data_IF_521521286584
#
_entry.id   IF_521521286584
#
_cell.length_a   1.000
_cell.length_b   1.000
_cell.length_c   1.000
_cell.angle_alpha   90.00
_cell.angle_beta   90.00
_cell.angle_gamma   90.00
#
_symmetry.space_group_name_H-M   'P 1'
#
loop_
_entity.id
_entity.type
_entity.pdbx_description
1 polymer ?
#
# COMPACT_ATOMS: atom_id res chain seq x y z
N UNK A 1 10.40 27.56 -15.28
CA UNK A 1 9.60 26.26 -14.93
C UNK A 1 10.20 24.92 -15.62
N UNK A 2 10.71 24.15 -14.77
CA UNK A 2 11.40 23.18 -15.26
C UNK A 2 10.40 22.18 -16.03
N UNK A 3 10.49 21.75 -16.99
CA UNK A 3 9.57 20.64 -18.24
C UNK A 3 10.66 19.64 -18.16
N UNK A 4 9.71 18.55 -17.20
CA UNK A 4 10.25 17.00 -17.29
C UNK A 4 9.27 16.23 -18.36
N UNK A 5 9.83 15.19 -19.62
CA UNK A 5 8.97 15.17 -20.34
C UNK A 5 9.06 13.54 -20.05
N UNK A 6 8.78 13.34 -18.78
CA UNK A 6 8.25 11.85 -18.60
C UNK A 6 7.02 11.64 -17.86
N UNK A 7 6.73 10.48 -18.20
CA UNK A 7 5.28 9.98 -17.36
C UNK A 7 6.02 9.17 -16.40
N UNK A 8 4.89 9.57 -15.34
CA UNK A 8 4.85 8.92 -13.80
C UNK A 8 5.71 7.04 -14.03
N UNK A 9 5.85 6.72 -12.77
CA UNK A 9 6.35 5.20 -12.76
C UNK A 9 4.82 4.56 -12.89
N UNK A 10 3.92 5.34 -12.33
CA UNK A 10 2.62 4.35 -12.57
C UNK A 10 2.26 4.14 -14.09
N UNK A 11 2.46 5.17 -14.60
CA UNK A 11 1.85 5.20 -16.38
C UNK A 11 2.83 3.92 -16.72
N UNK A 12 4.52 4.29 -16.63
CA UNK A 12 5.20 3.61 -17.44
C UNK A 12 4.93 1.61 -16.63
N UNK A 13 4.67 1.77 -15.46
CA UNK A 13 3.92 0.48 -14.86
C UNK A 13 3.23 -0.51 -15.17
N UNK A 14 1.75 0.85 -15.57
CA UNK A 14 0.64 0.03 -15.87
C UNK A 14 0.34 -0.56 -17.75
N UNK A 15 1.62 0.47 -18.37
CA UNK A 15 1.74 -0.40 -19.76
C UNK A 15 3.01 -0.91 -20.35
N UNK A 16 3.30 -1.56 -19.19
CA UNK A 16 4.69 -2.96 -19.03
C UNK A 16 5.81 -2.07 -19.70
N UNK A 17 6.40 -0.63 -20.08
CA UNK A 17 7.30 -0.25 -19.79
C UNK A 17 8.48 -0.20 -19.26
N UNK A 18 8.51 -0.53 -17.97
CA UNK A 18 10.02 -0.56 -16.94
C UNK A 18 10.18 -2.36 -17.70
N UNK A 19 11.81 -2.47 -17.47
CA UNK A 19 12.25 -3.72 -17.77
C UNK A 19 12.65 -4.60 -16.20
N UNK A 20 12.78 -5.45 -15.87
CA UNK A 20 13.36 -5.95 -15.08
C UNK A 20 14.94 -5.12 -14.51
N UNK A 21 15.70 -4.89 -15.49
CA UNK A 21 16.84 -4.23 -15.77
C UNK A 21 16.59 -2.72 -14.88
N UNK A 22 15.65 -2.16 -15.61
CA UNK A 22 15.04 -0.76 -15.18
C UNK A 22 15.03 -0.24 -13.59
N UNK A 23 14.16 -1.92 -13.42
CA UNK A 23 13.23 -1.78 -11.99
C UNK A 23 14.54 -1.91 -10.81
N UNK A 24 15.54 -3.17 -11.14
CA UNK A 24 16.41 -3.03 -10.53
C UNK A 24 17.15 -1.49 -10.36
N UNK A 25 17.54 -0.89 -11.56
CA UNK A 25 18.17 0.62 -11.16
C UNK A 25 16.92 1.52 -10.44
N UNK A 26 16.34 1.60 -10.51
CA UNK A 26 14.95 2.27 -9.75
C UNK A 26 15.05 1.65 -8.53
N UNK A 27 15.06 0.50 -8.18
CA UNK A 27 14.80 -0.11 -6.63
C UNK A 27 16.33 0.53 -6.08
N UNK A 28 17.26 0.78 -6.05
CA UNK A 28 18.69 0.88 -5.59
C UNK A 28 18.56 2.51 -5.50
N UNK A 29 18.25 3.43 -6.56
CA UNK A 29 18.12 4.62 -6.33
C UNK A 29 16.94 5.30 -5.07
N UNK A 30 15.73 4.50 -5.06
CA UNK A 30 14.42 4.59 -4.20
C UNK A 30 14.73 4.05 -2.84
N UNK A 31 15.66 2.90 -2.53
CA UNK A 31 16.48 2.31 -1.31
C UNK A 31 17.34 3.70 -0.93
N UNK A 32 18.14 3.93 -1.71
CA UNK A 32 18.77 5.17 -1.39
C UNK A 32 18.41 6.12 -0.97
N UNK A 33 17.22 6.36 -1.26
CA UNK A 33 16.40 7.95 -0.87
C UNK A 33 15.88 7.59 0.61
N UNK A 34 15.32 6.19 0.81
CA UNK A 34 14.90 5.68 1.96
C UNK A 34 15.33 5.53 3.51
N UNK A 35 16.97 4.69 2.84
CA UNK A 35 17.52 5.00 4.08
C UNK A 35 18.78 6.15 4.05
N UNK A 36 18.58 7.28 3.23
CA UNK A 36 19.19 8.11 3.77
C UNK A 36 18.30 9.48 3.76
N UNK A 37 17.32 9.10 4.45
CA UNK A 37 16.40 10.01 4.95
C UNK A 37 16.35 10.17 6.56
N UNK A 38 16.34 11.56 6.92
CA UNK A 38 16.63 11.89 8.01
C UNK A 38 15.61 10.90 9.34
N UNK A 39 16.25 10.78 10.14
CA UNK A 39 16.15 10.07 11.74
C UNK A 39 16.51 10.31 12.83
N UNK A 40 14.68 10.13 13.57
CA UNK A 40 15.27 10.25 15.12
C UNK A 40 14.87 9.41 15.87
N UNK A 41 15.40 8.97 16.81
CA UNK A 41 15.18 8.48 17.68
C UNK A 41 13.03 8.66 18.56
N UNK A 42 12.40 7.62 18.73
CA UNK A 42 11.11 8.04 19.59
C UNK A 42 10.98 7.06 20.76
N UNK A 43 10.32 7.41 21.69
CA UNK A 43 10.12 6.80 22.72
C UNK A 43 9.32 5.47 22.38
N UNK A 44 8.69 4.30 23.32
CA UNK A 44 8.57 3.06 22.84
C UNK A 44 7.00 3.43 22.72
N UNK A 45 6.49 4.57 23.91
CA UNK A 45 5.04 4.95 23.98
C UNK A 45 4.81 5.65 22.56
N UNK A 46 5.25 7.05 22.39
CA UNK A 46 5.07 7.28 20.75
C UNK A 46 5.27 6.49 19.91
N UNK A 47 5.94 5.39 19.22
CA UNK A 47 6.07 4.81 18.52
C UNK A 47 5.11 3.62 18.10
N UNK A 48 4.28 3.27 19.42
CA UNK A 48 4.01 2.15 19.45
C UNK A 48 2.19 3.02 19.30
N UNK A 49 2.03 4.41 19.78
CA UNK A 49 0.64 5.45 19.42
C UNK A 49 1.00 5.69 17.69
N UNK A 50 2.02 6.10 17.08
CA UNK A 50 2.33 6.00 16.12
C UNK A 50 1.57 4.89 15.29
N UNK A 51 2.25 3.97 15.37
CA UNK A 51 1.79 2.73 14.74
C UNK A 51 0.02 2.24 14.64
N UNK A 52 -0.10 2.65 15.84
CA UNK A 52 -1.61 2.05 16.06
C UNK A 52 -2.54 3.61 15.27
N UNK A 53 -2.28 4.52 15.12
CA UNK A 53 -3.00 5.30 14.47
C UNK A 53 -2.78 5.36 12.58
N UNK A 54 -2.12 5.12 12.71
CA UNK A 54 -1.85 4.82 10.97
C UNK A 54 -2.12 3.80 10.44
N UNK A 55 -1.88 2.89 11.44
CA UNK A 55 -2.23 1.19 10.61
C UNK A 55 -3.71 1.00 10.84
N UNK A 56 -3.86 0.87 12.49
CA UNK A 56 -5.90 0.16 13.09
C UNK A 56 -6.30 1.33 13.06
N UNK A 57 -6.05 2.31 13.61
CA UNK A 57 -6.73 3.67 13.98
C UNK A 57 -7.60 4.21 13.15
N UNK A 58 -6.58 4.45 12.08
CA UNK A 58 -7.28 5.09 10.48
C UNK A 58 -8.01 3.90 9.81
N UNK A 59 -8.01 2.65 9.84
CA UNK A 59 -8.64 1.53 9.10
C UNK A 59 -9.83 1.55 10.15
N UNK A 60 -10.08 1.20 11.33
CA UNK A 60 -11.27 1.76 12.14
C UNK A 60 -12.48 2.93 11.57
N UNK A 61 -11.73 4.09 12.04
CA UNK A 61 -12.38 4.97 11.27
C UNK A 61 -13.07 5.30 9.79
N UNK A 62 -12.00 5.32 8.96
CA UNK A 62 -12.75 4.73 7.79
C UNK A 62 -13.64 3.31 7.72
N UNK A 63 -13.72 2.94 7.99
CA UNK A 63 -14.26 2.26 7.79
C UNK A 63 -16.15 2.55 8.75
N UNK A 64 -15.88 3.17 9.73
CA UNK A 64 -16.71 3.40 10.48
C UNK A 64 -18.02 4.27 9.64
N UNK A 65 -16.98 5.67 8.92
CA UNK A 65 -16.95 6.35 7.83
C UNK A 65 -18.01 6.12 6.59
N UNK A 66 -16.49 5.07 6.47
CA UNK A 66 -18.09 4.10 4.61
C UNK A 66 -19.08 3.25 5.12
N UNK A 67 -19.21 2.91 6.25
CA UNK A 67 -21.00 2.46 6.45
C UNK A 67 -21.73 3.51 6.69
N UNK A 68 -21.46 4.84 6.79
CA UNK A 68 -22.45 6.02 6.69
C UNK A 68 -22.56 6.21 5.09
N UNK A 69 -21.72 5.54 4.31
CA UNK A 69 -22.33 6.91 2.78
C UNK A 69 -23.41 5.78 2.61
N UNK A 70 -24.58 6.11 1.10
CA UNK A 70 -25.25 5.59 0.58
C UNK A 70 -25.16 3.92 -0.46
N UNK A 71 -23.71 4.32 -0.64
CA UNK A 71 -23.17 3.31 -1.48
C UNK A 71 -22.76 2.11 -0.90
N UNK A 72 -22.71 2.17 0.62
CA UNK A 72 -22.38 1.08 1.39
C UNK A 72 -23.21 0.22 0.92
N UNK A 73 -24.41 -0.37 1.10
CA UNK A 73 -25.18 -1.89 0.94
C UNK A 73 -24.42 -2.29 -0.46
N UNK A 74 -24.21 -1.99 -1.37
CA UNK A 74 -23.76 -2.44 -2.20
C UNK A 74 -22.31 -3.03 -1.89
N UNK A 75 -21.21 -2.13 -1.33
CA UNK A 75 -20.02 -2.98 -1.28
C UNK A 75 -20.13 -4.10 -0.17
N UNK A 76 -21.27 -3.84 0.92
CA UNK A 76 -21.57 -5.10 2.00
C UNK A 76 -21.90 -6.43 0.75
N UNK A 77 -23.09 -6.06 0.17
CA UNK A 77 -23.55 -7.16 -0.44
C UNK A 77 -22.12 -7.51 -1.59
N UNK A 78 -21.48 -7.05 -1.49
CA UNK A 78 -20.08 -7.42 -2.43
C UNK A 78 -19.39 -8.77 -1.63
N UNK A 79 -19.11 -7.77 -0.14
CA UNK A 79 -18.19 -8.51 1.18
C UNK A 79 -18.40 -9.83 1.47
N UNK A 80 -20.01 -9.69 1.15
CA UNK A 80 -20.93 -11.03 1.51
C UNK A 80 -20.46 -12.14 0.78
N UNK A 81 -20.03 -11.76 -0.50
CA UNK A 81 -19.36 -12.99 -1.65
C UNK A 81 -18.10 -13.22 -1.26
N UNK A 82 -17.39 -12.58 -0.53
CA UNK A 82 -15.92 -12.83 -0.68
C UNK A 82 -15.88 -13.78 0.65
N UNK A 83 -16.25 -15.25 1.10
CA UNK A 83 -16.72 -15.65 2.17
C UNK A 83 -16.42 -15.40 3.66
N UNK A 84 -16.32 -13.83 3.60
CA UNK A 84 -16.84 -13.06 5.14
C UNK A 84 -17.85 -12.60 5.31
N UNK A 85 -18.48 -12.52 6.55
CA UNK A 85 -20.43 -12.13 6.71
C UNK A 85 -20.37 -10.75 6.24
N UNK A 86 -18.65 -9.78 6.57
CA UNK A 86 -19.38 -8.39 6.64
C UNK A 86 -17.88 -8.01 6.44
N UNK A 87 -17.67 -6.63 6.57
CA UNK A 87 -15.99 -5.88 6.24
C UNK A 87 -15.60 -5.86 7.76
N UNK A 88 -16.60 -6.10 8.85
CA UNK A 88 -15.80 -6.12 9.79
C UNK A 88 -15.29 -7.42 10.42
N UNK A 89 -15.84 -8.58 10.05
CA UNK A 89 -14.86 -10.03 9.47
C UNK A 89 -13.66 -9.81 9.17
N UNK A 90 -13.44 -9.11 8.03
CA UNK A 90 -12.17 -8.73 7.59
C UNK A 90 -11.25 -7.58 8.04
N UNK A 91 -11.97 -6.97 8.69
CA UNK A 91 -11.10 -5.84 10.04
C UNK A 91 -10.39 -6.58 11.14
N UNK A 92 -11.48 -7.64 11.73
CA UNK A 92 -10.76 -8.55 12.75
C UNK A 92 -10.25 -9.39 12.38
N UNK A 93 -9.92 -9.70 11.50
CA UNK A 93 -8.78 -10.70 11.09
C UNK A 93 -7.24 -9.95 10.44
N UNK A 94 -7.81 -8.66 10.12
CA UNK A 94 -5.97 -7.87 9.86
C UNK A 94 -5.68 -7.31 11.12
N UNK A 95 -6.97 -7.26 11.94
CA UNK A 95 -6.00 -6.27 13.70
C UNK A 95 -5.44 -7.33 14.47
N UNK A 96 -6.24 -8.99 14.23
CA UNK A 96 -5.48 -10.34 15.01
C UNK A 96 -4.09 -10.29 14.45
N UNK A 97 -4.10 -10.50 13.16
CA UNK A 97 -2.59 -10.26 12.35
C UNK A 97 -1.84 -9.34 13.00
N UNK A 98 -2.08 -8.01 12.66
CA UNK A 98 -1.70 -6.87 13.14
C UNK A 98 -1.21 -7.09 14.95
N UNK A 99 -1.84 -7.23 15.27
CA UNK A 99 -1.60 -7.45 17.15
C UNK A 99 -0.67 -8.25 17.04
N UNK A 100 -0.50 -9.55 15.96
CA UNK A 100 0.11 -10.89 16.15
C UNK A 100 1.88 -10.38 15.72
N UNK A 101 2.10 -9.52 14.62
CA UNK A 101 3.00 -9.17 14.13
C UNK A 101 3.40 -8.52 14.74
N UNK A 102 2.96 -7.19 15.43
CA UNK A 102 3.75 -6.38 15.96
C UNK A 102 4.06 -6.83 17.35
N UNK A 103 3.47 -7.78 17.96
CA UNK A 103 4.05 -8.48 19.43
C UNK A 103 5.42 -8.97 19.06
N UNK A 104 5.72 -9.43 18.16
CA UNK A 104 7.00 -9.70 17.53
C UNK A 104 8.33 -9.79 16.84
N UNK A 105 7.67 -8.30 16.54
CA UNK A 105 8.56 -7.74 15.91
C UNK A 105 9.43 -6.67 16.83
N UNK A 106 10.79 -6.81 16.85
CA UNK A 106 12.31 -6.18 17.51
C UNK A 106 12.56 -5.12 16.33
N UNK A 107 12.00 -4.31 16.60
CA UNK A 107 12.45 -2.94 15.52
C UNK A 107 12.62 -1.85 16.11
N UNK A 108 13.65 -0.87 15.56
CA UNK A 108 13.98 -0.29 16.26
C UNK A 108 13.13 0.62 16.38
N UNK A 109 12.86 1.43 17.21
CA UNK A 109 11.25 2.79 18.02
C UNK A 109 12.18 4.07 17.24
N UNK A 110 12.38 3.93 16.02
CA UNK A 110 12.63 5.53 15.17
C UNK A 110 11.87 5.82 14.53
N UNK A 111 11.38 7.23 13.92
CA UNK A 111 11.03 8.13 13.31
C UNK A 111 11.83 8.60 12.21
N UNK A 112 11.05 8.56 10.78
CA UNK A 112 12.22 9.17 9.47
C UNK A 112 10.74 10.54 9.24
N UNK A 113 11.29 11.12 8.55
CA UNK A 113 10.68 12.11 7.25
C UNK A 113 10.40 11.76 6.57
N UNK A 114 8.91 11.41 6.41
CA UNK A 114 8.39 10.48 5.08
C UNK A 114 8.03 11.26 4.07
N UNK A 115 7.69 10.94 2.62
CA UNK A 115 7.24 11.65 1.35
C UNK A 115 5.56 11.65 2.10
N UNK A 116 5.08 10.48 3.16
CA UNK A 116 3.89 10.15 3.25
C UNK A 116 2.73 9.68 2.45
N UNK A 117 3.34 9.94 0.71
CA UNK A 117 2.27 9.05 -0.16
C UNK A 117 3.05 8.67 -1.17
N UNK A 118 4.57 7.91 -0.94
CA UNK A 118 5.36 7.25 -1.78
C UNK A 118 5.00 5.95 -2.66
N UNK A 119 4.53 6.20 -4.00
CA UNK A 119 3.56 5.45 -4.79
C UNK A 119 4.14 5.43 -6.07
N UNK A 120 4.03 4.55 -7.03
CA UNK A 120 4.26 5.04 -8.29
C UNK A 120 4.15 6.30 -9.05
N UNK A 121 2.91 6.51 -9.43
CA UNK A 121 2.35 8.01 -9.86
C UNK A 121 2.57 9.37 -9.22
N UNK A 122 3.47 9.12 -8.24
CA UNK A 122 4.31 10.26 -7.66
C UNK A 122 6.08 10.20 -7.90
N UNK A 123 5.93 9.32 -8.53
CA UNK A 123 7.60 9.46 -9.12
C UNK A 123 7.76 9.22 -10.26
N UNK A 124 8.40 10.80 -10.27
CA UNK A 124 8.63 10.91 -11.93
C UNK A 124 10.13 10.02 -12.25
N UNK A 125 10.06 9.05 -12.82
CA UNK A 125 11.30 8.39 -13.23
C UNK A 125 11.73 8.57 -14.71
N UNK A 126 12.82 8.98 -14.94
CA UNK A 126 13.57 8.90 -16.24
C UNK A 126 14.57 8.08 -16.56
N UNK A 127 14.25 6.86 -16.94
CA UNK A 127 15.00 5.64 -17.04
C UNK A 127 16.81 5.92 -17.76
N UNK A 128 16.37 7.12 -18.62
CA UNK A 128 17.73 7.19 -19.59
C UNK A 128 18.79 7.97 -18.91
N UNK A 129 18.48 8.64 -18.10
CA UNK A 129 19.49 9.49 -17.53
C UNK A 129 19.35 8.94 -15.56
N UNK A 130 18.72 8.25 -15.31
CA UNK A 130 17.91 7.69 -13.82
C UNK A 130 17.94 8.83 -13.08
N UNK A 131 17.24 9.93 -13.39
CA UNK A 131 16.43 11.03 -12.45
C UNK A 131 15.62 10.19 -12.16
N UNK A 132 15.36 10.74 -10.90
CA UNK A 132 14.50 10.45 -9.73
C UNK A 132 13.89 11.82 -9.42
N UNK A 133 12.42 12.09 -9.34
CA UNK A 133 11.73 12.98 -8.26
C UNK A 133 10.51 12.28 -8.26
N UNK A 134 10.56 13.02 -6.91
CA UNK A 134 9.29 13.04 -6.07
C UNK A 134 8.39 14.06 -6.24
N UNK A 135 7.46 13.82 -6.37
CA UNK A 135 6.01 15.02 -6.44
C UNK A 135 5.12 14.65 -5.64
N UNK A 136 4.16 15.82 -5.02
CA UNK A 136 3.02 15.38 -4.19
C UNK A 136 3.24 14.99 -2.89
N UNK A 137 4.36 15.44 -2.45
CA UNK A 137 4.87 15.43 -0.97
C UNK A 137 3.83 15.47 0.18
N UNK A 138 3.48 14.54 1.11
CA UNK A 138 2.22 15.15 1.86
C UNK A 138 2.79 16.67 2.67
N UNK A 139 2.21 17.46 2.85
CA UNK A 139 2.56 18.84 3.68
C UNK A 139 2.42 18.21 5.27
N UNK A 140 3.32 19.45 5.57
CA UNK A 140 3.26 19.29 7.12
C UNK A 140 2.80 20.63 7.45
N UNK A 141 2.11 20.78 8.51
CA UNK A 141 2.36 22.14 9.19
C UNK A 141 2.93 22.40 10.70
N UNK A 142 3.13 21.40 11.22
CA UNK A 142 4.61 21.31 11.96
C UNK A 142 5.55 20.49 11.76
N UNK A 143 6.94 20.83 12.43
CA UNK A 143 7.61 19.63 12.13
C UNK A 143 7.40 18.10 13.00
N UNK A 144 6.33 18.41 14.07
CA UNK A 144 6.26 16.83 13.78
C UNK A 144 5.24 15.94 12.86
N UNK A 145 4.60 16.86 12.59
CA UNK A 145 3.98 16.41 11.47
C UNK A 145 4.62 15.48 9.98
N UNK A 146 5.83 15.75 9.89
CA UNK A 146 6.85 15.33 9.08
C UNK A 146 7.25 13.75 9.27
N UNK A 147 7.45 13.97 10.78
CA UNK A 147 8.05 12.72 11.48
C UNK A 147 7.18 11.55 11.24
N UNK A 148 7.13 10.73 10.44
CA UNK A 148 6.21 8.94 10.10
C UNK A 148 6.90 7.56 10.65
N UNK A 149 6.13 6.27 10.74
CA UNK A 149 6.76 5.10 10.96
C UNK A 149 7.71 5.05 9.36
N UNK A 150 9.14 3.91 9.88
CA UNK A 150 9.54 4.19 8.46
C UNK A 150 9.06 3.61 7.24
N UNK A 151 8.29 2.53 7.78
CA UNK A 151 7.85 1.65 7.38
C UNK A 151 6.36 2.00 6.05
N UNK A 152 5.73 3.62 6.66
CA UNK A 152 4.70 4.14 5.86
C UNK A 152 4.89 3.75 4.61
N UNK A 153 5.83 4.69 3.74
CA UNK A 153 6.15 4.85 2.59
C UNK A 153 6.57 3.27 2.03
N UNK A 154 7.12 2.13 2.63
CA UNK A 154 7.26 1.27 2.23
C UNK A 154 5.98 0.42 1.59
N UNK A 155 5.28 0.41 2.61
CA UNK A 155 3.79 -0.27 2.34
C UNK A 155 2.96 0.88 1.60
N UNK A 156 3.34 2.07 1.12
CA UNK A 156 3.08 2.73 0.02
C UNK A 156 3.80 2.24 -1.14
N UNK A 157 4.95 2.35 -1.46
CA UNK A 157 5.35 1.61 -2.38
C UNK A 157 5.02 0.11 -2.79
N UNK A 158 4.66 -0.76 -1.81
CA UNK A 158 4.49 -1.94 -1.90
C UNK A 158 3.16 -2.01 -2.49
N UNK A 159 2.16 -0.94 -2.42
CA UNK A 159 0.94 -1.49 -3.04
C UNK A 159 1.24 -0.93 -4.28
N UNK A 160 1.91 -0.67 -5.03
CA UNK A 160 2.00 -0.20 -6.51
C UNK A 160 2.93 -1.45 -6.91
N UNK A 161 3.72 -2.01 -6.33
CA UNK A 161 4.66 -3.01 -6.85
C UNK A 161 4.23 -4.65 -6.81
N UNK A 162 3.82 -4.70 -5.23
CA UNK A 162 2.76 -6.03 -5.27
C UNK A 162 1.29 -5.60 -5.16
N UNK A 163 0.46 -4.19 -4.42
CA UNK A 163 -0.42 -4.68 -4.05
C UNK A 163 -1.52 -3.97 -4.93
N UNK A 164 -1.43 -4.24 -6.53
CA UNK A 164 -2.20 -4.18 -7.83
C UNK A 164 -2.56 -2.61 -7.68
N UNK A 165 -1.97 -1.59 -6.98
CA UNK A 165 -2.88 -0.48 -6.79
C UNK A 165 -2.89 0.47 -8.13
N UNK A 166 -2.25 0.59 -8.78
CA UNK A 166 -2.17 1.23 -9.96
C UNK A 166 -2.90 0.97 -11.37
N UNK A 167 -2.84 -0.65 -10.91
CA UNK A 167 -4.11 -1.35 -11.95
C UNK A 167 -5.37 -1.34 -11.43
N UNK A 168 -5.76 -0.90 -10.15
CA UNK A 168 -7.26 -1.15 -9.96
C UNK A 168 -7.61 0.55 -9.97
N UNK A 169 -6.83 1.24 -9.78
CA UNK A 169 -6.91 2.76 -10.08
C UNK A 169 -6.76 3.09 -11.55
N UNK A 170 -6.17 2.41 -12.35
CA UNK A 170 -6.28 2.21 -13.93
C UNK A 170 -7.34 1.52 -14.57
N UNK A 171 -8.38 1.22 -13.84
CA UNK A 171 -9.56 0.06 -14.35
C UNK A 171 -9.16 -1.37 -15.10
N UNK A 172 -7.51 -1.82 -14.48
CA UNK A 172 -7.39 -2.73 -15.29
C UNK A 172 -7.72 -3.67 -14.45
N UNK A 173 -9.07 -3.97 -14.33
CA UNK A 173 -9.05 -5.51 -13.21
C UNK A 173 -11.05 -6.10 -13.26
N UNK A 174 -10.80 -7.19 -13.44
CA UNK A 174 -12.64 -7.49 -13.52
C UNK A 174 -12.89 -8.05 -12.27
N UNK A 175 -14.24 -8.10 -12.19
CA UNK A 175 -14.90 -8.74 -10.64
C UNK A 175 -15.63 -9.71 -11.25
N UNK A 176 -15.41 -11.23 -10.81
CA UNK A 176 -16.16 -12.02 -11.73
C UNK A 176 -16.64 -13.32 -10.74
N UNK A 177 -17.74 -13.88 -10.87
CA UNK A 177 -18.66 -14.70 -10.60
C UNK A 177 -18.25 -15.72 -10.87
N UNK A 178 -18.20 -16.64 -9.39
CA UNK A 178 -17.48 -18.66 -9.40
C UNK A 178 -18.84 -19.16 -9.50
N UNK A 179 -18.21 -20.39 -9.66
CA UNK A 179 -19.55 -21.77 -10.00
C UNK A 179 -20.49 -21.76 -8.51
N UNK A 180 -19.20 -21.69 -7.93
CA UNK A 180 -19.82 -21.42 -6.87
C UNK A 180 -20.96 -20.18 -5.70
N UNK A 181 -21.17 -19.07 -6.91
CA UNK A 181 -21.40 -18.19 -6.21
C UNK A 181 -20.43 -16.87 -5.20
N UNK A 182 -19.14 -17.13 -5.62
CA UNK A 182 -18.19 -16.29 -4.81
C UNK A 182 -17.64 -15.61 -5.83
N UNK A 183 -17.62 -14.18 -5.42
CA UNK A 183 -17.12 -13.46 -6.16
C UNK A 183 -15.12 -13.01 -5.87
N UNK A 184 -14.80 -13.15 -7.24
CA UNK A 184 -13.09 -13.05 -7.28
C UNK A 184 -12.79 -11.51 -8.40
N UNK A 185 -11.33 -11.50 -7.43
CA UNK A 185 -10.73 -10.04 -8.14
C UNK A 185 -9.89 -10.46 -9.14
N UNK A 186 -10.04 -10.21 -10.59
CA UNK A 186 -8.74 -10.67 -11.56
C UNK A 186 -8.20 -8.90 -11.62
N UNK A 187 -6.49 -9.14 -11.75
CA UNK A 187 -5.87 -8.15 -12.16
C UNK A 187 -5.45 -8.36 -13.65
N UNK A 188 -5.73 -7.44 -14.60
CA UNK A 188 -5.66 -7.58 -15.96
C UNK A 188 -3.94 -7.19 -15.96
N UNK A 189 -2.82 -7.72 -15.83
CA UNK A 189 -1.58 -7.43 -15.98
C UNK A 189 -0.62 -8.52 -16.49
N UNK A 190 0.25 -8.05 -16.90
CA UNK A 190 1.55 -9.07 -17.03
C UNK A 190 2.06 -9.59 -16.06
N UNK A 191 2.37 -10.61 -16.52
CA UNK A 191 3.48 -10.88 -14.57
C UNK A 191 4.79 -10.21 -14.12
N UNK A 192 4.33 -10.20 -12.84
CA UNK A 192 5.11 -9.61 -12.05
C UNK A 192 5.54 -10.24 -10.95
N UNK A 193 6.08 -11.06 -11.02
CA UNK A 193 6.78 -12.19 -9.95
C UNK A 193 8.37 -11.64 -9.73
N UNK A 194 9.06 -11.37 -10.70
CA UNK A 194 10.36 -10.80 -10.33
C UNK A 194 10.41 -9.40 -9.53
N UNK A 195 9.78 -8.74 -10.29
CA UNK A 195 9.74 -7.14 -9.79
C UNK A 195 9.32 -7.32 -8.01
N UNK A 196 8.08 -8.46 -7.48
CA UNK A 196 7.90 -8.42 -6.39
C UNK A 196 9.11 -9.31 -5.67
N UNK A 197 9.89 -10.13 -5.89
CA UNK A 197 10.77 -11.17 -5.26
C UNK A 197 12.12 -9.67 -5.22
N UNK A 198 12.21 -9.33 -6.32
CA UNK A 198 13.44 -7.84 -6.00
C UNK A 198 13.78 -6.90 -5.74
N UNK A 199 11.72 -6.90 -5.18
CA UNK A 199 11.59 -5.46 -3.98
C UNK A 199 11.31 -6.47 -2.78
N UNK A 200 10.94 -7.58 -2.33
CA UNK A 200 11.21 -8.29 -1.37
C UNK A 200 12.52 -8.71 -1.06
N UNK A 201 13.85 -8.41 -1.79
CA UNK A 201 15.15 -8.96 -1.41
C UNK A 201 15.15 -7.80 -1.27
N UNK A 202 15.42 -6.29 -1.64
CA UNK A 202 15.73 -4.97 -1.72
C UNK A 202 15.18 -4.49 0.32
N UNK A 203 13.92 -5.09 0.42
CA UNK A 203 13.92 -4.55 1.50
C UNK A 203 14.00 -5.55 2.77
N UNK A 204 14.44 -6.91 2.46
CA UNK A 204 15.63 -7.34 3.63
C UNK A 204 16.47 -7.28 3.50
N UNK A 205 17.17 -7.04 2.62
CA UNK A 205 18.53 -6.46 2.48
C UNK A 205 18.78 -4.88 3.46
N UNK A 206 17.52 -4.36 3.30
CA UNK A 206 18.00 -3.05 4.30
C UNK A 206 17.39 -2.97 5.50
N UNK A 207 16.81 -4.33 6.13
CA UNK A 207 16.78 -4.66 7.31
C UNK A 207 14.84 -4.63 7.48
N UNK A 208 14.12 -4.54 6.53
CA UNK A 208 12.91 -4.35 7.02
C UNK A 208 12.11 -5.82 6.67
N UNK A 209 11.13 -6.19 7.50
CA UNK A 209 10.09 -7.23 7.72
C UNK A 209 9.22 -7.25 6.72
N UNK A 210 9.43 -7.85 5.51
CA UNK A 210 8.57 -7.88 4.05
C UNK A 210 7.24 -8.14 4.64
N UNK A 211 6.95 -9.06 5.60
CA UNK A 211 5.38 -9.42 6.45
C UNK A 211 4.90 -8.21 6.87
N UNK A 212 5.60 -7.38 7.92
CA UNK A 212 5.29 -6.21 8.38
C UNK A 212 4.84 -4.77 7.00
N UNK A 213 5.63 -5.06 6.05
CA UNK A 213 5.06 -3.75 4.85
C UNK A 213 4.00 -4.82 4.01
N UNK A 214 3.91 -5.99 3.83
CA UNK A 214 2.62 -6.22 3.48
C UNK A 214 1.31 -6.43 3.97
N UNK A 215 1.64 -6.16 5.09
CA UNK A 215 0.69 -6.13 6.24
C UNK A 215 -0.03 -4.81 6.52
N UNK A 216 0.88 -3.81 6.57
CA UNK A 216 0.81 -2.55 6.21
C UNK A 216 0.26 -1.84 5.14
N UNK A 217 0.47 -2.28 4.34
CA UNK A 217 -0.25 -1.95 2.80
C UNK A 217 -1.46 -2.53 2.91
N UNK A 218 -2.13 -3.80 2.88
CA UNK A 218 -3.58 -4.24 3.33
C UNK A 218 -4.42 -2.91 4.20
N UNK A 219 -3.40 -2.77 5.28
CA UNK A 219 -4.35 -1.16 5.78
C UNK A 219 -4.19 -0.32 5.26
N UNK A 220 -3.44 0.15 4.49
CA UNK A 220 -3.93 1.08 3.37
C UNK A 220 -4.87 0.90 2.55
N UNK A 221 -4.88 -0.03 1.93
CA UNK A 221 -6.64 -0.66 0.91
C UNK A 221 -7.42 -0.48 1.41
N UNK A 222 -7.67 -1.00 3.21
CA UNK A 222 -9.25 -1.07 3.73
C UNK A 222 -8.96 0.63 4.38
N UNK A 223 -8.04 1.47 4.66
CA UNK A 223 -8.32 2.81 5.17
C UNK A 223 -8.78 3.37 3.97
N UNK A 224 -8.39 3.48 2.46
CA UNK A 224 -8.76 4.16 1.69
C UNK A 224 -10.31 4.25 1.05
N UNK A 225 -10.98 3.01 1.51
CA UNK A 225 -12.56 2.83 0.56
C UNK A 225 -13.53 3.89 1.17
N UNK A 226 -13.54 4.66 1.77
CA UNK A 226 -14.85 6.13 2.13
C UNK A 226 -14.28 6.78 0.90
N UNK A 227 -12.83 6.81 0.04
CA UNK A 227 -12.63 8.43 -0.28
C UNK A 227 -12.46 7.78 -1.55
N UNK A 228 -12.61 6.37 -1.87
CA UNK A 228 -13.34 6.03 -3.64
C UNK A 228 -14.56 5.07 -3.90
N UNK A 229 -15.31 5.92 -2.91
CA UNK A 229 -16.79 5.56 -2.90
C UNK A 229 -17.71 5.62 -3.86
N UNK A 230 -17.19 7.10 -4.82
CA UNK A 230 -17.36 7.49 -6.37
C UNK A 230 -17.73 6.30 -7.45
N UNK A 231 -16.43 5.30 -6.78
CA UNK A 231 -16.50 4.14 -7.83
C UNK A 231 -16.58 2.84 -6.82
N UNK A 232 -17.74 2.18 -6.96
CA UNK A 232 -17.71 1.51 -5.76
C UNK A 232 -17.19 0.12 -6.34
N UNK A 233 -16.98 0.19 -7.57
CA UNK A 233 -16.35 -1.40 -8.44
C UNK A 233 -14.50 -1.33 -7.82
N UNK A 234 -14.15 0.00 -7.85
CA UNK A 234 -12.55 -0.14 -7.29
C UNK A 234 -12.57 -0.41 -5.76
N UNK A 235 -13.51 0.24 -4.97
CA UNK A 235 -13.31 -0.41 -3.57
C UNK A 235 -14.13 -1.56 -3.20
N UNK A 236 -14.39 -2.28 -4.40
CA UNK A 236 -14.70 -4.00 -4.09
C UNK A 236 -13.60 -4.13 -4.22
N UNK A 237 -12.87 -3.89 -5.47
CA UNK A 237 -11.57 -4.20 -5.50
C UNK A 237 -10.49 -3.74 -4.43
N UNK A 238 -10.61 -2.91 -4.41
CA UNK A 238 -9.36 -2.77 -2.74
C UNK A 238 -9.56 -3.88 -1.51
N UNK A 239 -11.35 -4.20 -1.69
CA UNK A 239 -11.40 -4.72 -0.24
C UNK A 239 -11.37 -6.47 -0.67
N UNK A 240 -10.84 -6.91 -1.82
CA UNK A 240 -11.07 -8.17 -2.30
C UNK A 240 -9.46 -8.73 -2.39
N UNK A 241 -8.56 -6.80 -3.08
CA UNK A 241 -6.87 -7.34 -2.55
C UNK A 241 -6.64 -7.37 -1.69
N UNK A 242 -7.23 -6.62 -0.37
CA UNK A 242 -6.76 -6.75 1.26
C UNK A 242 -6.81 -8.23 1.67
N UNK A 243 -7.97 -8.55 0.99
CA UNK A 243 -8.44 -9.70 1.64
C UNK A 243 -7.24 -11.07 0.80
N UNK A 244 -6.94 -11.12 -0.28
CA UNK A 244 -5.66 -11.89 -0.76
C UNK A 244 -4.71 -11.52 -0.50
N UNK A 245 -4.19 -10.16 0.49
CA UNK A 245 -3.23 -10.44 1.21
C UNK A 245 -2.95 -10.65 2.70
N UNK A 246 -4.08 -10.75 3.23
CA UNK A 246 -4.40 -11.13 4.29
C UNK A 246 -4.36 -12.97 4.03
N UNK A 247 -4.98 -13.78 3.07
CA UNK A 247 -4.49 -14.95 2.57
C UNK A 247 -3.20 -15.62 2.62
N UNK A 248 -2.26 -14.80 1.59
CA UNK A 248 -1.28 -14.96 1.24
C UNK A 248 -0.02 -14.28 2.62
N UNK A 249 -0.47 -13.93 4.02
CA UNK A 249 0.18 -13.32 5.07
C UNK A 249 0.19 -14.85 5.64
N UNK A 250 -0.95 -15.97 5.52
CA UNK A 250 -1.29 -16.76 6.93
C UNK A 250 -0.87 -18.15 6.02
N UNK A 251 -0.21 -18.09 4.61
CA UNK A 251 -0.08 -19.60 4.31
C UNK A 251 2.04 -19.65 4.79
#
# INVERSE_FOLDING_TARGET
>A
MERILTPDMGLQWVHDSVSVKDFEVFLRKLFAYLTGRPQKKASAQEFADRRQSLYLGKVLKRTQELKQLPAYPEVAAAVALSGYPDIDAVIARYERMLTRALKRSDQEQVSVIGHGDLFFANILYYKETGLMKFIDVKGALTEEDMWTDPYYDLAKMSHSVNGNYDFITSDLFDLMMTEDCRLTLRILKKDTADYSAMFRQRLEQAGYDYMLVRLFEASLFLSMLPLHIDHPRRVIAFIYNAISILDDLEQ
#
